data_IF_175098289744
#
_entry.id   IF_175098289744
#
_cell.length_a   1.000
_cell.length_b   1.000
_cell.length_c   1.000
_cell.angle_alpha   90.00
_cell.angle_beta   90.00
_cell.angle_gamma   90.00
#
_symmetry.space_group_name_H-M   'P 1'
#
loop_
_entity.id
_entity.type
_entity.pdbx_description
1 polymer ?
#
# COMPACT_ATOMS: atom_id res chain seq x y z
N UNK A 1 27.39 23.64 -28.25
CA UNK A 1 27.61 25.39 -27.73
C UNK A 1 25.56 25.31 -27.50
N UNK A 2 25.29 24.13 -25.99
CA UNK A 2 24.29 24.33 -25.08
C UNK A 2 24.63 22.45 -24.45
N UNK A 3 24.81 22.59 -23.55
CA UNK A 3 24.49 23.04 -21.88
C UNK A 3 25.20 23.09 -21.16
N UNK A 4 25.18 24.08 -20.26
CA UNK A 4 25.72 24.45 -19.23
C UNK A 4 24.13 24.14 -18.13
N UNK A 5 23.55 23.32 -17.57
CA UNK A 5 22.64 23.36 -16.68
C UNK A 5 23.58 23.26 -15.50
N UNK A 6 22.95 24.46 -14.43
CA UNK A 6 23.66 24.32 -13.45
C UNK A 6 23.28 22.75 -12.18
N UNK A 7 24.51 22.39 -11.79
CA UNK A 7 24.29 21.24 -10.63
C UNK A 7 24.46 22.48 -9.59
N UNK A 8 23.30 22.35 -8.61
CA UNK A 8 23.16 22.56 -7.26
C UNK A 8 22.34 21.56 -6.73
N UNK A 9 23.35 20.82 -5.93
CA UNK A 9 22.68 19.59 -4.80
C UNK A 9 20.90 19.50 -4.89
N UNK A 10 21.60 18.37 -5.05
CA UNK A 10 20.05 16.98 -4.99
C UNK A 10 18.87 16.94 -5.65
N UNK A 11 18.33 18.00 -6.92
CA UNK A 11 17.12 17.65 -7.13
C UNK A 11 17.12 16.65 -8.08
N UNK A 12 16.13 16.19 -8.11
CA UNK A 12 16.42 14.98 -9.44
C UNK A 12 15.55 15.59 -11.02
N UNK A 13 16.23 15.99 -11.84
CA UNK A 13 16.19 16.69 -13.19
C UNK A 13 15.09 15.50 -13.52
N UNK A 14 13.42 16.02 -13.43
CA UNK A 14 12.74 15.21 -13.74
C UNK A 14 12.25 15.57 -15.41
N UNK A 15 12.45 14.43 -16.07
CA UNK A 15 11.72 14.65 -17.32
C UNK A 15 10.49 14.66 -18.28
N UNK A 16 9.91 14.62 -16.79
CA UNK A 16 8.37 15.76 -16.60
C UNK A 16 8.93 17.14 -17.53
N UNK A 17 8.25 17.95 -17.93
CA UNK A 17 7.79 19.35 -17.79
C UNK A 17 7.61 20.31 -16.46
N UNK A 18 8.51 20.94 -16.21
CA UNK A 18 8.17 21.40 -15.03
C UNK A 18 6.94 21.94 -14.43
N UNK A 19 6.36 22.49 -15.52
CA UNK A 19 4.95 22.81 -14.90
C UNK A 19 3.89 21.53 -14.70
N UNK A 20 4.20 20.27 -15.28
CA UNK A 20 3.47 19.15 -14.95
C UNK A 20 3.96 19.10 -13.40
N UNK A 21 4.64 19.09 -12.83
CA UNK A 21 5.91 18.89 -11.58
C UNK A 21 4.96 20.07 -10.63
N UNK A 22 4.73 21.38 -10.97
CA UNK A 22 3.87 22.16 -10.46
C UNK A 22 2.58 22.34 -10.36
N UNK A 23 1.96 21.48 -11.14
CA UNK A 23 0.67 21.07 -11.52
C UNK A 23 0.27 20.28 -10.11
N UNK A 24 1.49 19.06 -10.42
CA UNK A 24 0.71 17.90 -8.98
C UNK A 24 1.40 18.49 -7.82
N UNK A 25 2.28 19.28 -7.66
CA UNK A 25 2.43 19.79 -6.00
C UNK A 25 1.10 20.67 -5.86
N UNK A 26 0.54 21.78 -7.12
CA UNK A 26 -0.66 22.35 -6.42
C UNK A 26 -2.04 21.32 -6.26
N UNK A 27 -2.04 19.91 -6.46
CA UNK A 27 -2.96 18.85 -6.98
C UNK A 27 -3.06 18.57 -4.94
N UNK A 28 -1.49 18.68 -4.21
CA UNK A 28 -1.65 18.16 -2.94
C UNK A 28 -1.76 18.98 -2.11
N UNK A 29 -1.03 20.48 -2.33
CA UNK A 29 -1.15 21.43 -1.15
C UNK A 29 -2.37 22.06 -1.56
N UNK A 30 -3.35 22.33 -2.72
CA UNK A 30 -4.56 22.96 -2.65
C UNK A 30 -4.15 24.57 -2.85
N UNK A 31 -3.37 25.06 -2.87
CA UNK A 31 -2.60 25.64 -2.40
C UNK A 31 -2.02 27.00 -3.08
N UNK A 32 -1.96 27.91 -4.03
CA UNK A 32 -0.71 28.30 -4.81
C UNK A 32 0.83 28.84 -4.03
N UNK A 33 0.15 29.64 -2.66
CA UNK A 33 1.53 30.04 -1.75
C UNK A 33 1.61 28.97 -1.54
N UNK A 34 1.45 27.75 -0.35
CA UNK A 34 2.64 26.71 0.01
C UNK A 34 2.96 25.79 -1.26
N UNK A 35 2.48 25.64 -2.55
CA UNK A 35 2.96 25.16 -3.48
C UNK A 35 4.70 25.88 -4.37
N UNK A 36 3.89 27.14 -3.91
CA UNK A 36 5.37 28.03 -4.51
C UNK A 36 6.79 28.17 -3.54
N UNK A 37 6.20 28.54 -2.02
CA UNK A 37 7.01 27.50 -1.02
C UNK A 37 7.68 26.63 -1.28
N UNK A 38 6.80 24.95 -1.17
CA UNK A 38 7.36 24.50 -1.69
C UNK A 38 7.98 23.75 -2.46
N UNK A 39 7.50 24.49 -3.80
CA UNK A 39 8.83 24.56 -4.69
C UNK A 39 9.75 25.36 -5.11
N UNK A 40 10.13 26.53 -4.14
CA UNK A 40 11.11 27.58 -4.35
C UNK A 40 11.09 28.23 -5.28
N UNK A 41 9.65 28.89 -5.71
CA UNK A 41 9.21 29.64 -6.46
C UNK A 41 8.54 31.01 -6.11
N UNK A 42 7.97 31.21 -7.19
CA UNK A 42 6.96 32.76 -6.56
C UNK A 42 5.55 31.95 -7.03
N UNK A 43 4.46 32.90 -6.15
CA UNK A 43 3.51 32.50 -6.45
C UNK A 43 2.66 32.41 -8.04
N UNK A 44 3.16 33.81 -8.43
CA UNK A 44 3.05 33.98 -9.73
C UNK A 44 3.21 33.48 -11.08
N UNK A 45 4.83 32.78 -10.73
CA UNK A 45 4.87 31.75 -11.50
C UNK A 45 4.38 30.60 -11.58
N UNK A 46 3.79 30.18 -10.36
CA UNK A 46 3.45 29.00 -10.33
C UNK A 46 1.54 29.07 -10.77
N UNK A 47 1.01 30.37 -10.93
CA UNK A 47 -0.28 30.68 -11.46
C UNK A 47 0.28 30.65 -12.95
N UNK A 48 1.11 30.97 -13.34
CA UNK A 48 1.89 31.33 -14.95
C UNK A 48 1.73 29.73 -15.48
N UNK A 49 2.28 28.64 -14.60
CA UNK A 49 2.34 27.76 -14.67
C UNK A 49 1.14 26.83 -15.34
N UNK A 50 0.25 26.83 -14.48
CA UNK A 50 -1.02 26.42 -14.66
C UNK A 50 -1.85 26.85 -15.63
N UNK A 51 -1.97 28.53 -15.94
CA UNK A 51 -2.68 29.07 -16.78
C UNK A 51 -2.30 28.61 -18.16
N UNK A 52 -0.36 28.02 -18.28
CA UNK A 52 -0.11 27.66 -19.88
C UNK A 52 -0.62 26.33 -20.05
N UNK A 53 -0.88 25.70 -18.72
CA UNK A 53 -1.29 23.90 -19.21
C UNK A 53 -2.71 24.33 -19.13
N UNK A 54 -3.46 24.89 -18.72
CA UNK A 54 -4.71 25.60 -19.29
C UNK A 54 -5.17 25.94 -20.31
N UNK A 55 -4.42 26.62 -21.17
CA UNK A 55 -4.18 26.95 -22.66
C UNK A 55 -3.67 25.72 -23.21
N UNK A 56 -2.84 25.16 -23.01
CA UNK A 56 -2.38 24.46 -23.83
C UNK A 56 -3.50 23.12 -24.19
N UNK A 57 -3.97 22.54 -22.80
CA UNK A 57 -5.20 21.92 -22.90
C UNK A 57 -6.94 22.25 -23.46
N UNK A 58 -6.73 23.38 -23.60
CA UNK A 58 -8.18 24.25 -24.07
C UNK A 58 -9.16 23.95 -22.87
N UNK A 59 -8.81 23.57 -21.67
CA UNK A 59 -9.70 23.52 -20.50
C UNK A 59 -9.25 23.71 -19.00
N UNK A 60 -9.89 24.45 -17.97
CA UNK A 60 -9.85 24.26 -17.24
C UNK A 60 -9.28 23.50 -15.66
N UNK A 61 -8.12 23.44 -15.27
CA UNK A 61 -7.64 22.11 -14.43
C UNK A 61 -8.54 22.67 -12.79
N UNK A 62 -8.75 23.77 -12.48
CA UNK A 62 -9.41 23.87 -11.15
C UNK A 62 -10.21 24.95 -11.21
N UNK A 63 -10.85 24.55 -10.28
CA UNK A 63 -12.43 25.88 -9.86
C UNK A 63 -11.85 26.17 -8.20
N UNK A 64 -12.17 27.06 -7.71
CA UNK A 64 -13.41 27.58 -6.10
C UNK A 64 -14.36 26.85 -6.18
N UNK A 65 -14.81 26.48 -5.25
CA UNK A 65 -16.30 26.26 -4.45
C UNK A 65 -16.74 27.35 -3.35
N UNK A 66 -17.59 27.43 -3.24
CA UNK A 66 -18.36 28.38 -2.43
C UNK A 66 -17.78 29.06 -1.35
N UNK A 67 -16.67 28.34 -0.79
CA UNK A 67 -16.07 28.09 0.62
C UNK A 67 -14.58 28.78 0.21
N UNK A 68 -14.86 28.64 -1.07
CA UNK A 68 -13.30 29.18 -2.08
C UNK A 68 -12.06 28.25 -1.39
N UNK A 69 -12.40 27.31 -1.67
CA UNK A 69 -11.77 25.91 -1.53
C UNK A 69 -11.19 25.68 -2.89
N UNK A 70 -9.61 25.08 -3.29
CA UNK A 70 -9.29 25.06 -4.91
C UNK A 70 -9.94 23.45 -4.90
N UNK A 71 -10.07 23.02 -5.72
CA UNK A 71 -10.85 21.81 -6.63
C UNK A 71 -10.11 21.42 -7.63
N UNK A 72 -9.92 19.90 -7.97
CA UNK A 72 -9.68 19.80 -9.88
C UNK A 72 -10.96 19.83 -10.30
N UNK A 73 -11.00 19.81 -11.59
CA UNK A 73 -12.34 19.84 -12.30
C UNK A 73 -11.90 18.21 -12.84
N UNK A 74 -13.07 17.50 -13.48
CA UNK A 74 -12.56 16.31 -13.99
C UNK A 74 -11.29 16.30 -15.18
N UNK A 75 -11.23 17.07 -15.78
CA UNK A 75 -10.28 16.90 -16.56
C UNK A 75 -9.21 17.61 -16.14
N UNK A 76 -9.10 18.35 -14.77
CA UNK A 76 -8.04 18.09 -14.06
C UNK A 76 -7.49 17.09 -13.24
N UNK A 77 -8.49 16.04 -12.85
CA UNK A 77 -8.29 14.72 -12.10
C UNK A 77 -7.61 13.76 -13.43
N UNK A 78 -7.96 13.80 -14.74
CA UNK A 78 -7.43 13.17 -16.00
C UNK A 78 -6.22 13.35 -16.35
N UNK A 79 -5.86 14.57 -16.01
CA UNK A 79 -4.52 15.15 -16.30
C UNK A 79 -3.64 14.75 -14.78
N UNK A 80 -4.00 15.25 -13.58
CA UNK A 80 -3.36 14.37 -12.94
C UNK A 80 -2.60 13.15 -12.65
N UNK A 81 -4.11 12.21 -13.10
CA UNK A 81 -3.66 10.79 -13.38
C UNK A 81 -2.49 10.56 -13.99
N UNK A 82 -2.73 10.97 -15.54
CA UNK A 82 -1.56 11.17 -16.31
C UNK A 82 -0.49 11.27 -15.82
N UNK A 83 0.06 12.29 -15.56
CA UNK A 83 0.75 13.26 -15.01
C UNK A 83 1.57 12.15 -13.69
N UNK A 84 0.83 11.76 -13.02
CA UNK A 84 1.49 11.00 -11.62
C UNK A 84 2.21 9.76 -12.68
N UNK A 85 1.48 9.11 -13.37
CA UNK A 85 2.09 7.59 -14.04
C UNK A 85 3.20 8.35 -14.80
N UNK A 86 2.88 9.14 -15.93
CA UNK A 86 4.38 9.23 -16.30
C UNK A 86 5.36 9.94 -15.60
N UNK A 87 5.63 10.40 -14.52
CA UNK A 87 6.29 10.70 -13.37
C UNK A 87 6.98 9.16 -12.80
N UNK A 88 6.24 8.30 -12.55
CA UNK A 88 6.43 7.12 -11.46
C UNK A 88 6.90 6.24 -12.76
N UNK A 89 7.06 6.35 -13.86
CA UNK A 89 7.64 5.31 -15.34
C UNK A 89 8.75 6.41 -15.60
N UNK A 90 8.93 7.43 -15.41
CA UNK A 90 10.51 8.20 -15.67
C UNK A 90 11.14 7.77 -14.86
N UNK A 91 11.31 7.89 -13.70
CA UNK A 91 11.72 7.36 -12.34
C UNK A 91 12.27 6.26 -12.50
N UNK A 92 11.22 5.07 -13.04
CA UNK A 92 12.08 3.81 -13.39
C UNK A 92 12.61 3.40 -14.60
N UNK A 93 12.47 4.17 -15.19
CA UNK A 93 13.27 4.33 -16.71
C UNK A 93 15.06 4.83 -16.33
N UNK A 94 14.89 6.07 -15.72
CA UNK A 94 16.08 6.73 -15.30
C UNK A 94 16.64 5.44 -14.46
N UNK A 95 16.19 4.95 -13.73
CA UNK A 95 16.81 3.90 -12.78
C UNK A 95 17.47 2.88 -13.83
N UNK A 96 16.72 2.22 -14.57
CA UNK A 96 17.08 1.55 -15.71
C UNK A 96 18.57 1.64 -16.75
N UNK A 97 18.28 2.96 -17.04
CA UNK A 97 19.04 3.78 -18.17
C UNK A 97 20.37 4.04 -17.30
N UNK A 98 20.69 3.98 -15.68
CA UNK A 98 21.95 4.11 -14.81
C UNK A 98 22.56 2.37 -14.78
N UNK A 99 21.82 1.48 -15.35
CA UNK A 99 22.27 0.28 -15.27
C UNK A 99 23.34 0.02 -16.60
N UNK A 100 24.27 -0.64 -16.66
CA UNK A 100 24.68 -1.27 -17.81
C UNK A 100 23.41 -2.52 -18.73
N UNK A 101 23.83 -2.05 -19.87
CA UNK A 101 22.59 -2.58 -21.19
C UNK A 101 22.54 -4.35 -21.03
N UNK A 102 23.98 -4.50 -20.68
CA UNK A 102 23.51 -6.05 -20.16
C UNK A 102 23.17 -6.78 -18.96
N UNK A 103 22.98 -5.55 -18.12
CA UNK A 103 22.21 -5.87 -16.59
C UNK A 103 20.52 -6.03 -16.79
N UNK A 104 20.43 -7.60 -16.39
CA UNK A 104 18.97 -7.88 -16.52
C UNK A 104 18.49 -6.67 -15.62
N UNK A 105 17.12 -6.25 -16.26
CA UNK A 105 16.01 -5.69 -15.45
C UNK A 105 15.66 -6.08 -14.09
N UNK A 106 15.73 -5.19 -12.82
CA UNK A 106 15.19 -5.41 -11.64
C UNK A 106 13.12 -5.07 -11.52
N UNK A 107 13.01 -6.34 -11.44
CA UNK A 107 11.04 -5.71 -11.11
C UNK A 107 11.41 -5.73 -9.64
N UNK A 108 11.06 -4.63 -9.25
CA UNK A 108 9.93 -4.16 -8.12
C UNK A 108 9.08 -4.11 -7.29
N UNK A 109 9.29 -5.30 -6.57
CA UNK A 109 7.34 -5.18 -6.07
C UNK A 109 7.32 -4.69 -4.42
N UNK A 110 6.65 -3.91 -4.57
CA UNK A 110 6.26 -4.09 -2.78
C UNK A 110 4.87 -4.74 -2.21
N UNK A 111 5.26 -5.33 -1.00
CA UNK A 111 4.46 -6.44 -0.83
C UNK A 111 3.52 -6.14 0.68
N UNK A 112 2.74 -5.63 1.37
CA UNK A 112 2.22 -6.09 2.55
C UNK A 112 3.15 -7.25 3.66
N UNK A 113 3.70 -6.92 4.55
CA UNK A 113 4.25 -7.77 5.24
C UNK A 113 3.71 -8.98 5.39
N UNK A 114 2.47 -9.04 5.84
CA UNK A 114 1.44 -10.52 6.29
C UNK A 114 1.88 -10.83 4.85
N UNK A 115 1.24 -10.53 3.41
CA UNK A 115 1.78 -11.23 1.97
C UNK A 115 2.38 -11.82 1.78
N UNK A 116 3.76 -11.08 2.00
CA UNK A 116 5.57 -10.78 1.54
C UNK A 116 5.62 -12.06 2.73
N UNK A 117 5.32 -12.42 3.88
CA UNK A 117 6.11 -13.38 4.74
C UNK A 117 4.88 -14.90 4.18
N UNK A 118 4.03 -14.77 3.88
CA UNK A 118 3.08 -15.61 3.89
C UNK A 118 3.07 -16.60 2.34
N UNK A 119 3.54 -15.41 1.44
CA UNK A 119 2.70 -16.19 -0.07
C UNK A 119 4.32 -15.48 -1.17
N UNK A 120 5.07 -14.73 -0.93
CA UNK A 120 6.33 -14.33 -1.08
C UNK A 120 6.78 -15.34 -1.97
N UNK A 121 7.53 -16.12 -1.02
CA UNK A 121 8.58 -17.05 -1.53
C UNK A 121 7.57 -18.18 -2.88
N UNK A 122 6.66 -18.71 -2.49
CA UNK A 122 5.86 -19.27 -3.63
C UNK A 122 5.76 -18.69 -4.95
N UNK A 123 5.09 -17.59 -4.62
CA UNK A 123 4.65 -16.49 -5.93
C UNK A 123 5.93 -16.44 -6.65
N UNK A 124 7.16 -15.61 -6.00
CA UNK A 124 8.67 -15.72 -6.68
C UNK A 124 9.31 -16.81 -7.22
N UNK A 125 9.09 -17.94 -6.61
CA UNK A 125 9.45 -19.35 -7.04
C UNK A 125 8.93 -19.30 -8.78
N UNK A 126 7.55 -19.65 -8.50
CA UNK A 126 7.00 -19.32 -10.03
C UNK A 126 7.31 -18.66 -10.71
N UNK A 127 7.48 -17.14 -10.15
CA UNK A 127 7.98 -16.41 -11.18
C UNK A 127 9.15 -16.25 -11.70
N UNK A 128 9.89 -16.75 -11.04
CA UNK A 128 11.50 -16.84 -11.26
C UNK A 128 11.80 -18.11 -12.64
N UNK A 129 10.64 -19.60 -12.13
CA UNK A 129 11.31 -20.55 -12.92
C UNK A 129 10.61 -20.39 -14.56
N UNK A 130 9.48 -19.10 -14.25
CA UNK A 130 9.14 -18.30 -15.53
C UNK A 130 10.08 -17.50 -16.41
N UNK A 131 10.59 -17.17 -15.87
CA UNK A 131 11.70 -16.00 -16.06
C UNK A 131 13.09 -16.23 -15.24
N UNK A 132 13.38 -17.50 -15.83
CA UNK A 132 15.02 -17.43 -14.86
C UNK A 132 16.10 -16.25 -14.58
N UNK A 133 16.22 -15.61 -15.88
CA UNK A 133 16.95 -14.20 -16.34
C UNK A 133 16.81 -13.02 -14.96
N UNK A 134 15.01 -13.26 -14.83
CA UNK A 134 14.97 -11.91 -14.31
C UNK A 134 15.54 -12.10 -12.43
N UNK A 135 16.16 -10.40 -12.60
CA UNK A 135 15.71 -10.08 -11.14
C UNK A 135 14.69 -9.54 -10.44
N UNK A 136 14.62 -9.85 -8.94
CA UNK A 136 13.32 -9.57 -8.01
C UNK A 136 13.96 -8.56 -7.12
N UNK A 137 13.06 -7.72 -6.62
CA UNK A 137 13.20 -6.99 -5.29
C UNK A 137 12.15 -6.93 -4.70
N UNK A 138 11.91 -7.31 -3.50
CA UNK A 138 10.77 -7.06 -2.67
C UNK A 138 10.94 -6.49 -2.06
N UNK A 139 10.12 -5.28 -1.37
CA UNK A 139 10.06 -4.16 -0.35
C UNK A 139 8.82 -4.09 0.66
N UNK A 140 9.07 -4.55 1.90
CA UNK A 140 7.71 -5.29 2.87
C UNK A 140 7.64 -3.41 3.14
N UNK A 141 6.59 -3.52 3.32
CA UNK A 141 5.72 -1.89 4.05
C UNK A 141 4.29 -2.23 4.51
N UNK A 142 3.58 -1.23 5.23
CA UNK A 142 2.54 -0.80 4.99
C UNK A 142 1.93 -0.25 3.77
N UNK A 143 0.37 -0.13 3.64
CA UNK A 143 -0.30 0.23 2.00
C UNK A 143 0.17 1.09 1.79
N UNK A 144 -0.30 2.48 2.77
CA UNK A 144 -0.18 3.81 2.22
C UNK A 144 1.36 4.37 1.79
N UNK A 145 2.54 3.98 2.63
CA UNK A 145 4.06 3.56 2.31
C UNK A 145 4.57 3.30 0.71
N UNK A 146 3.55 2.01 0.50
CA UNK A 146 3.95 1.15 -0.58
C UNK A 146 3.07 1.70 -2.24
N UNK A 147 2.29 3.07 -1.56
CA UNK A 147 1.69 3.32 -2.50
C UNK A 147 2.39 4.55 -2.97
N UNK A 148 2.88 5.33 -1.98
CA UNK A 148 3.90 6.48 -1.88
C UNK A 148 5.17 6.18 -2.81
N UNK A 149 5.42 4.81 -2.37
CA UNK A 149 6.90 4.42 -3.63
C UNK A 149 6.76 3.95 -4.75
N UNK A 150 5.28 3.48 -4.61
CA UNK A 150 4.46 3.32 -6.26
C UNK A 150 4.58 4.28 -7.44
N UNK A 151 4.07 5.59 -6.63
CA UNK A 151 3.42 6.47 -7.08
C UNK A 151 4.82 7.18 -7.90
N UNK A 152 5.81 6.96 -6.78
CA UNK A 152 7.44 7.81 -7.01
C UNK A 152 8.26 6.77 -8.14
N UNK A 153 7.77 6.07 -8.91
CA UNK A 153 8.33 4.99 -9.33
C UNK A 153 9.23 3.99 -8.84
N UNK A 154 9.35 3.95 -7.24
CA UNK A 154 10.62 3.45 -6.39
C UNK A 154 10.57 1.88 -6.70
N UNK A 155 9.30 1.43 -6.96
CA UNK A 155 8.30 0.31 -7.20
C UNK A 155 7.53 0.26 -8.38
N UNK A 156 7.25 -1.03 -8.93
CA UNK A 156 6.89 -0.61 -10.31
C UNK A 156 4.97 -1.57 -9.72
N UNK A 157 4.83 -2.33 -8.94
CA UNK A 157 3.53 -2.76 -8.30
C UNK A 157 3.75 -2.63 -7.03
N UNK A 158 2.30 -2.90 -6.23
CA UNK A 158 2.64 -3.47 -4.94
C UNK A 158 0.98 -4.52 -4.30
N UNK A 159 1.21 -4.66 -3.45
CA UNK A 159 0.08 -5.57 -2.36
C UNK A 159 -0.03 -5.23 -1.96
N UNK A 160 -1.78 -4.52 -1.50
CA UNK A 160 -2.11 -3.90 -0.15
C UNK A 160 -3.19 -4.13 -0.36
N UNK A 161 -3.83 -3.49 1.20
CA UNK A 161 -4.96 -4.07 1.54
C UNK A 161 -6.08 -2.48 2.10
N UNK A 162 -5.42 -1.70 1.27
CA UNK A 162 -5.68 -0.54 0.92
C UNK A 162 -7.01 -0.11 -0.18
N UNK A 163 -8.11 1.12 0.12
CA UNK A 163 -8.50 1.43 -1.13
C UNK A 163 -7.84 2.50 -2.04
N UNK A 164 -7.73 1.63 -3.05
CA UNK A 164 -6.68 2.59 -4.11
C UNK A 164 -8.21 3.50 -5.19
N UNK A 165 -7.68 4.85 -5.52
CA UNK A 165 -8.54 5.17 -6.26
C UNK A 165 -8.23 4.93 -7.99
N UNK A 166 -9.46 4.53 -8.66
CA UNK A 166 -9.73 3.70 -9.58
C UNK A 166 -9.20 5.12 -11.11
N UNK A 167 -9.17 6.28 -10.29
CA UNK A 167 -8.24 7.35 -11.20
C UNK A 167 -7.31 7.48 -11.22
N UNK A 168 -6.14 7.05 -10.37
CA UNK A 168 -5.19 7.09 -10.31
C UNK A 168 -3.96 5.18 -10.49
N UNK A 169 -5.40 4.90 -9.93
CA UNK A 169 -4.65 3.24 -10.08
C UNK A 169 -4.95 1.91 -10.82
N UNK A 170 -4.42 0.83 -11.28
CA UNK A 170 -5.13 0.12 -11.67
C UNK A 170 -5.00 -1.05 -10.67
N UNK A 171 -6.23 -1.40 -10.06
CA UNK A 171 -6.27 -2.09 -8.67
C UNK A 171 -6.81 -3.47 -9.21
N UNK A 172 -6.48 -4.41 -8.67
CA UNK A 172 -6.63 -6.26 -9.03
C UNK A 172 -6.82 -6.85 -7.83
N UNK A 173 -8.27 -6.83 -7.70
CA UNK A 173 -8.28 -8.09 -6.27
C UNK A 173 -7.53 -9.26 -6.37
N UNK A 174 -6.95 -10.02 -5.48
CA UNK A 174 -6.37 -11.14 -5.31
C UNK A 174 -7.13 -12.08 -4.76
N UNK A 175 -7.37 -11.85 -3.52
CA UNK A 175 -8.59 -12.49 -2.53
C UNK A 175 -9.45 -11.75 -1.29
N UNK A 176 -10.21 -12.48 -0.70
CA UNK A 176 -10.93 -11.46 -0.02
C UNK A 176 -10.58 -12.66 1.47
N UNK A 177 -9.72 -11.46 2.51
CA UNK A 177 -9.46 -12.35 3.92
C UNK A 177 -10.52 -11.50 4.91
N UNK A 178 -10.21 -12.08 5.82
CA UNK A 178 -11.02 -11.42 6.97
C UNK A 178 -9.74 -11.42 8.62
N UNK A 179 -9.96 -10.54 9.79
CA UNK A 179 -9.55 -10.33 10.58
C UNK A 179 -9.86 -11.47 11.63
N UNK A 180 -9.20 -12.08 12.00
CA UNK A 180 -9.47 -13.37 13.05
C UNK A 180 -9.36 -13.03 14.50
N UNK A 181 -9.42 -13.34 16.08
CA UNK A 181 -8.99 -12.94 17.50
C UNK A 181 -8.34 -14.30 17.35
N UNK A 182 -6.99 -14.61 17.66
CA UNK A 182 -6.06 -15.73 18.19
C UNK A 182 -5.78 -16.10 18.97
N UNK A 183 -5.44 -17.35 19.97
CA UNK A 183 -5.35 -17.57 21.06
C UNK A 183 -4.00 -18.88 21.33
N UNK A 184 -3.56 -18.84 21.75
CA UNK A 184 -2.26 -20.62 22.31
C UNK A 184 -3.68 -21.73 22.44
N UNK A 185 -3.08 -23.24 21.76
CA UNK A 185 -4.39 -24.13 21.59
C UNK A 185 -4.85 -24.72 23.51
N UNK A 186 -4.13 -23.78 24.43
CA UNK A 186 -4.26 -24.22 25.79
C UNK A 186 -5.13 -23.33 26.35
N UNK A 187 -5.97 -21.74 25.02
CA UNK A 187 -6.15 -20.55 26.05
C UNK A 187 -7.32 -21.50 26.46
N UNK A 188 -8.04 -20.45 27.68
CA UNK A 188 -9.36 -20.90 28.10
C UNK A 188 -10.70 -20.83 27.34
N UNK A 189 -10.55 -20.06 26.27
CA UNK A 189 -11.36 -19.18 25.19
C UNK A 189 -11.00 -19.78 24.03
N UNK A 190 -9.95 -21.07 23.81
CA UNK A 190 -9.66 -21.58 22.34
C UNK A 190 -11.15 -22.59 21.63
N UNK A 191 -11.24 -22.12 20.70
CA UNK A 191 -12.25 -22.85 19.46
C UNK A 191 -13.96 -22.28 20.39
N UNK A 192 -13.84 -21.01 21.04
CA UNK A 192 -14.92 -20.79 21.68
C UNK A 192 -15.38 -19.75 21.04
N UNK A 193 -17.14 -19.71 21.31
CA UNK A 193 -17.92 -18.62 20.68
C UNK A 193 -17.95 -17.69 21.65
N UNK A 194 -17.79 -16.71 22.29
CA UNK A 194 -17.76 -15.76 22.93
C UNK A 194 -18.12 -14.08 22.86
N UNK A 195 -18.54 -13.38 23.91
CA UNK A 195 -19.03 -12.06 23.40
C UNK A 195 -17.86 -11.43 23.84
N UNK A 196 -17.55 -9.76 23.03
CA UNK A 196 -16.22 -9.12 23.52
C UNK A 196 -16.09 -8.65 24.65
N UNK A 197 -17.03 -8.82 25.54
CA UNK A 197 -16.54 -8.56 27.21
C UNK A 197 -15.70 -9.62 27.70
N UNK A 198 -16.01 -10.75 26.98
CA UNK A 198 -15.31 -12.19 27.39
C UNK A 198 -13.86 -12.22 27.11
N UNK A 199 -13.63 -11.54 26.15
CA UNK A 199 -12.44 -11.18 25.75
C UNK A 199 -11.03 -10.41 26.96
N UNK A 200 -11.90 -8.98 27.61
CA UNK A 200 -11.66 -8.13 28.27
C UNK A 200 -10.58 -8.98 29.73
N UNK A 201 -10.79 -9.89 30.89
CA UNK A 201 -9.88 -10.50 31.54
C UNK A 201 -8.55 -10.75 30.71
N UNK A 202 -8.66 -10.81 29.52
CA UNK A 202 -7.25 -11.20 28.97
C UNK A 202 -5.95 -9.98 28.34
N UNK A 203 -4.71 -10.46 28.49
CA UNK A 203 -3.75 -9.69 27.30
C UNK A 203 -3.98 -9.64 26.34
N UNK A 204 -4.06 -8.27 25.38
CA UNK A 204 -4.09 -7.60 23.97
C UNK A 204 -2.58 -7.77 23.79
N UNK A 205 -2.25 -8.60 22.67
CA UNK A 205 -1.03 -8.52 21.90
C UNK A 205 -0.98 -7.72 20.86
N UNK A 206 -0.87 -6.39 20.37
CA UNK A 206 -0.72 -5.91 18.93
C UNK A 206 0.65 -5.17 18.51
N UNK A 207 0.53 -5.04 17.23
CA UNK A 207 2.14 -4.00 16.94
C UNK A 207 1.68 -2.38 17.74
N UNK A 208 3.33 -2.38 17.14
CA UNK A 208 3.26 -1.00 17.72
C UNK A 208 2.79 -0.02 17.38
N UNK A 209 2.32 1.20 17.93
CA UNK A 209 1.21 2.45 17.61
C UNK A 209 2.22 3.18 16.56
N UNK A 210 1.33 3.59 15.60
CA UNK A 210 1.57 4.05 13.71
C UNK A 210 1.38 3.10 13.02
N UNK A 211 1.68 1.35 13.40
CA UNK A 211 1.39 0.66 12.18
C UNK A 211 0.14 0.38 11.50
N UNK A 212 -0.05 -0.15 10.64
CA UNK A 212 -1.59 -0.07 10.16
C UNK A 212 -2.04 -1.47 10.43
N UNK A 213 -1.40 -2.22 11.24
CA UNK A 213 -1.84 -3.41 12.10
C UNK A 213 -2.93 -2.79 13.39
N UNK A 214 -2.01 -1.68 13.87
CA UNK A 214 -2.53 -1.31 15.25
C UNK A 214 -3.83 -0.18 14.87
N UNK A 215 -3.78 0.55 13.59
CA UNK A 215 -4.89 1.42 12.89
C UNK A 215 -6.14 0.15 12.96
N UNK A 216 -6.03 -0.77 11.94
CA UNK A 216 -6.75 -1.36 11.87
C UNK A 216 -7.87 -2.12 13.41
N UNK A 217 -6.56 -2.53 14.06
CA UNK A 217 -7.57 -3.05 15.17
C UNK A 217 -7.97 -2.19 16.07
N UNK A 218 -7.52 -0.81 15.98
CA UNK A 218 -8.19 0.34 16.82
C UNK A 218 -9.79 0.76 15.86
N UNK A 219 -9.77 1.09 14.76
CA UNK A 219 -11.15 1.00 13.86
C UNK A 219 -11.92 -0.03 14.28
N UNK A 220 -11.56 -1.25 13.93
CA UNK A 220 -12.03 -2.25 14.37
C UNK A 220 -12.88 -2.43 15.53
N UNK A 221 -12.12 -2.31 17.11
CA UNK A 221 -12.57 -2.40 18.45
C UNK A 221 -13.39 -1.42 18.19
N UNK A 222 -13.34 -0.03 17.53
CA UNK A 222 -14.47 1.06 17.51
C UNK A 222 -15.21 0.63 17.50
N UNK A 223 -15.71 0.27 16.13
CA UNK A 223 -16.50 -0.60 15.39
C UNK A 223 -17.48 -1.07 15.87
N UNK A 224 -17.33 -1.95 16.85
CA UNK A 224 -18.13 -2.45 18.10
C UNK A 224 -18.27 -2.13 19.82
N UNK A 225 -17.97 -0.44 19.61
CA UNK A 225 -17.62 -0.30 20.73
C UNK A 225 -16.67 -0.87 21.88
N UNK A 226 -15.49 -0.88 21.80
CA UNK A 226 -14.45 -1.16 21.90
C UNK A 226 -13.14 -0.74 21.96
N UNK A 227 -12.47 -0.75 22.76
CA UNK A 227 -11.03 0.01 23.39
C UNK A 227 -10.10 -0.99 23.35
N UNK A 228 -9.22 -0.54 23.22
CA UNK A 228 -7.57 -1.69 23.54
C UNK A 228 -7.11 -1.68 25.22
N UNK A 229 -7.97 0.00 25.61
CA UNK A 229 -8.11 -0.13 27.18
C UNK A 229 -9.08 -0.92 27.69
N UNK A 230 -9.94 -1.47 27.74
CA UNK A 230 -10.72 -2.66 27.83
C UNK A 230 -10.39 -3.81 28.30
N UNK A 231 -9.61 -3.89 27.61
CA UNK A 231 -8.36 -5.50 28.26
C UNK A 231 -7.65 -5.50 29.67
N UNK A 232 -7.33 -6.43 30.30
CA UNK A 232 -6.73 -6.28 31.50
C UNK A 232 -5.57 -5.83 31.25
N UNK A 233 -4.65 -5.69 30.15
CA UNK A 233 -3.13 -5.28 30.28
C UNK A 233 -3.12 -5.40 28.16
N UNK A 234 -1.96 -5.23 28.47
CA UNK A 234 -1.62 -5.31 26.74
C UNK A 234 -0.02 -5.52 26.85
N UNK A 235 0.41 -6.26 25.57
CA UNK A 235 1.96 -6.15 25.03
C UNK A 235 1.76 -5.59 23.84
N UNK A 236 2.59 -4.27 23.62
CA UNK A 236 3.03 -3.94 22.48
C UNK A 236 4.18 -4.09 21.32
N UNK A 237 4.46 -4.63 20.03
CA UNK A 237 5.57 -5.18 19.68
C UNK A 237 6.04 -4.67 18.31
N UNK A 238 7.31 -4.97 18.03
CA UNK A 238 7.48 -4.43 16.55
C UNK A 238 7.33 -4.67 15.55
N UNK A 239 6.77 -6.27 15.30
CA UNK A 239 7.00 -6.95 14.91
C UNK A 239 5.77 -8.64 14.52
N UNK A 240 5.22 -8.82 13.63
CA UNK A 240 4.03 -9.89 13.26
C UNK A 240 4.80 -10.54 14.25
N UNK A 241 5.69 -11.31 13.59
CA UNK A 241 6.35 -12.39 13.91
C UNK A 241 6.30 -12.21 15.36
N UNK A 242 6.68 -11.55 15.98
CA UNK A 242 7.00 -11.26 17.68
C UNK A 242 5.38 -11.40 18.33
N UNK A 243 4.19 -10.71 17.73
CA UNK A 243 2.99 -11.50 17.81
C UNK A 243 2.58 -12.57 18.17
N UNK A 244 3.10 -13.35 16.91
CA UNK A 244 2.50 -14.47 16.81
C UNK A 244 3.28 -15.53 17.69
N UNK A 245 4.20 -15.57 18.00
CA UNK A 245 4.91 -16.06 18.93
C UNK A 245 4.93 -16.10 20.15
N UNK A 246 4.46 -14.31 20.99
CA UNK A 246 3.85 -14.29 21.83
C UNK A 246 2.50 -15.16 22.13
N UNK A 247 1.27 -15.06 21.26
CA UNK A 247 0.59 -16.04 21.09
C UNK A 247 0.77 -17.32 21.87
N UNK A 248 1.86 -17.69 20.77
CA UNK A 248 1.83 -19.21 20.83
C UNK A 248 2.16 -19.73 21.95
N UNK A 249 2.87 -18.97 22.84
CA UNK A 249 3.70 -18.86 24.35
C UNK A 249 2.65 -18.76 25.31
N UNK A 250 1.10 -19.02 24.65
CA UNK A 250 -0.05 -18.24 25.79
C UNK A 250 0.01 -16.76 26.72
N UNK A 251 0.80 -16.12 25.98
CA UNK A 251 0.91 -14.40 26.66
C UNK A 251 -0.24 -13.83 26.59
N UNK A 252 -1.01 -14.05 25.70
CA UNK A 252 -2.47 -13.27 25.35
C UNK A 252 -2.86 -13.62 24.16
N UNK A 253 -3.93 -13.28 23.70
CA UNK A 253 -4.84 -13.10 22.58
C UNK A 253 -4.27 -12.10 21.38
N UNK A 254 -4.71 -11.63 20.34
CA UNK A 254 -4.32 -10.90 19.44
C UNK A 254 -5.45 -11.02 18.16
N UNK A 255 -5.41 -9.69 17.44
CA UNK A 255 -6.12 -9.91 16.02
C UNK A 255 -5.08 -9.72 15.15
N UNK A 256 -5.57 -11.19 14.02
CA UNK A 256 -4.47 -11.00 12.99
C UNK A 256 -5.62 -11.30 11.51
N UNK A 257 -4.77 -10.49 10.36
CA UNK A 257 -5.19 -11.68 9.15
C UNK A 257 -5.24 -12.77 9.43
N UNK A 258 -6.37 -13.74 8.98
CA UNK A 258 -6.37 -15.17 8.56
C UNK A 258 -5.52 -15.76 7.92
N UNK A 259 -5.36 -15.54 6.57
CA UNK A 259 -4.44 -15.98 6.22
C UNK A 259 -2.78 -16.04 6.20
N UNK A 260 -2.56 -15.25 7.09
CA UNK A 260 -1.04 -15.18 7.58
C UNK A 260 -0.65 -16.38 8.73
N UNK A 261 -2.00 -16.38 9.48
CA UNK A 261 -2.19 -17.85 10.56
C UNK A 261 -2.48 -18.91 9.98
N UNK A 262 -3.24 -19.27 9.26
CA UNK A 262 -3.95 -20.24 8.56
C UNK A 262 -3.21 -21.60 8.59
N UNK A 263 -1.90 -21.64 8.70
CA UNK A 263 -1.19 -23.17 8.08
C UNK A 263 -0.92 -23.02 10.21
N UNK A 264 -1.10 -22.43 10.53
CA UNK A 264 -0.55 -22.18 12.27
C UNK A 264 -2.15 -22.68 12.75
N UNK A 265 -2.78 -22.54 12.75
CA UNK A 265 -4.08 -22.84 12.80
C UNK A 265 -4.54 -24.44 12.32
N UNK A 266 -4.34 -24.53 11.45
CA UNK A 266 -4.61 -25.96 10.54
C UNK A 266 -3.41 -27.15 10.97
N UNK A 267 -2.04 -26.54 11.84
CA UNK A 267 -1.50 -27.10 12.45
C UNK A 267 -1.42 -27.34 13.77
N UNK A 268 -2.92 -26.71 14.32
CA UNK A 268 -3.04 -26.80 15.60
C UNK A 268 -1.87 -26.07 16.71
N UNK A 269 -1.55 -25.17 16.18
CA UNK A 269 -0.06 -24.13 16.78
C UNK A 269 -1.04 -22.92 17.88
N UNK A 270 -2.05 -22.63 17.04
CA UNK A 270 -2.84 -21.93 17.61
C UNK A 270 -4.07 -21.82 17.61
N UNK A 271 -5.15 -21.49 18.17
CA UNK A 271 -6.35 -21.61 18.18
C UNK A 271 -7.27 -20.34 17.93
N UNK A 272 -8.21 -19.99 16.84
CA UNK A 272 -9.38 -19.29 16.78
C UNK A 272 -10.29 -18.89 18.31
N UNK A 273 -10.38 -17.69 18.24
CA UNK A 273 -11.83 -17.42 19.30
C UNK A 273 -12.92 -16.27 18.46
N UNK A 274 -13.79 -17.40 18.03
CA UNK A 274 -15.24 -16.59 17.95
C UNK A 274 -15.63 -15.67 18.72
N UNK A 275 -16.42 -14.60 18.05
CA UNK A 275 -16.91 -13.58 18.45
C UNK A 275 -18.31 -13.36 18.62
N UNK A 276 -19.22 -13.37 18.61
CA UNK A 276 -20.33 -12.76 18.46
C UNK A 276 -20.50 -11.43 17.68
N UNK A 277 -21.35 -11.66 16.10
CA UNK A 277 -21.70 -10.92 15.33
C UNK A 277 -20.37 -10.18 14.98
N UNK A 278 -19.24 -10.42 15.33
CA UNK A 278 -18.01 -9.78 15.02
C UNK A 278 -17.57 -10.46 13.28
N UNK A 279 -17.97 -9.04 12.91
CA UNK A 279 -17.28 -9.71 10.82
C UNK A 279 -16.23 -8.79 10.37
N UNK A 280 -14.69 -9.01 9.85
CA UNK A 280 -14.36 -8.08 9.25
C UNK A 280 -13.86 -8.51 8.24
N UNK A 281 -14.00 -8.00 7.39
CA UNK A 281 -13.76 -8.29 5.80
C UNK A 281 -12.25 -7.24 5.48
N UNK A 282 -12.17 -8.02 4.72
CA UNK A 282 -10.58 -6.73 3.57
C UNK A 282 -10.33 -7.27 2.42
N UNK A 283 -10.30 -6.86 1.09
CA UNK A 283 -9.48 -6.98 -0.12
C UNK A 283 -7.63 -7.32 0.04
N UNK A 284 -7.13 -8.05 -0.74
CA UNK A 284 -6.28 -7.95 -0.90
C UNK A 284 -5.80 -7.71 -1.96
N UNK A 285 -5.75 -6.95 -2.69
CA UNK A 285 -5.36 -6.13 -4.22
C UNK A 285 -3.73 -5.94 -4.63
N UNK A 286 -3.37 -6.52 -5.73
CA UNK A 286 -2.45 -6.13 -6.70
C UNK A 286 -2.42 -4.93 -7.44
N UNK A 287 -1.61 -3.89 -7.44
CA UNK A 287 -1.76 -2.02 -7.60
C UNK A 287 -0.63 -2.38 -8.74
N UNK A 288 -0.88 -1.26 -9.95
CA UNK A 288 0.32 -0.15 -10.11
C UNK A 288 -0.38 0.90 -10.98
N UNK A 289 0.21 1.47 -11.18
CA UNK A 289 0.01 3.46 -11.76
C UNK A 289 -0.94 2.91 -13.00
N UNK A 290 -2.01 3.73 -12.87
CA UNK A 290 -3.02 3.81 -14.14
C UNK A 290 -1.94 4.13 -15.32
N UNK A 291 -2.27 3.29 -16.56
CA UNK A 291 -1.65 3.73 -17.93
C UNK A 291 -0.28 3.56 -17.56
N UNK A 292 0.01 3.03 -17.04
CA UNK A 292 1.49 2.68 -16.94
C UNK A 292 2.15 2.32 -17.82
N UNK A 293 3.60 2.38 -18.73
CA UNK A 293 3.94 2.06 -19.57
C UNK A 293 4.68 0.49 -19.66
N UNK A 294 4.82 0.10 -18.14
CA UNK A 294 4.69 -1.53 -17.46
C UNK A 294 3.83 -2.26 -16.92
N UNK A 295 2.30 -1.29 -17.58
CA UNK A 295 1.26 -2.68 -17.41
C UNK A 295 1.79 -3.92 -17.85
N UNK A 296 2.10 -4.41 -18.91
CA UNK A 296 1.90 -5.47 -19.44
C UNK A 296 3.07 -6.31 -18.61
N UNK A 297 3.82 -6.12 -18.21
CA UNK A 297 4.70 -6.68 -17.44
C UNK A 297 3.89 -7.21 -15.82
N UNK A 298 3.40 -6.07 -14.97
CA UNK A 298 2.44 -6.16 -13.81
C UNK A 298 1.41 -6.88 -14.05
N UNK A 299 0.54 -7.08 -15.52
CA UNK A 299 -0.49 -8.12 -15.57
C UNK A 299 -0.39 -9.80 -15.69
N UNK A 300 1.12 -9.56 -16.25
CA UNK A 300 2.25 -10.69 -16.33
C UNK A 300 2.13 -11.94 -14.78
N UNK A 301 2.51 -10.64 -14.13
CA UNK A 301 2.96 -11.14 -12.31
C UNK A 301 2.11 -11.34 -11.89
N UNK A 302 0.39 -10.50 -11.72
CA UNK A 302 -0.58 -10.67 -11.05
C UNK A 302 -1.28 -11.74 -11.76
N UNK A 303 -0.88 -12.60 -12.90
CA UNK A 303 -1.63 -14.07 -13.37
C UNK A 303 -0.96 -14.92 -12.63
N UNK A 304 0.26 -14.92 -12.31
CA UNK A 304 1.27 -15.69 -11.43
C UNK A 304 0.48 -15.83 -10.15
N UNK A 305 0.25 -14.70 -9.24
CA UNK A 305 -0.11 -14.81 -8.42
C UNK A 305 -1.51 -15.05 -8.23
N UNK A 306 -2.72 -15.21 -9.19
CA UNK A 306 -3.83 -15.50 -9.34
C UNK A 306 -4.10 -17.09 -9.69
N UNK A 307 -3.00 -17.20 -10.27
CA UNK A 307 -2.59 -18.63 -10.66
C UNK A 307 -2.56 -19.46 -9.29
N UNK A 308 -1.31 -18.78 -8.46
CA UNK A 308 -1.01 -19.44 -7.55
C UNK A 308 -1.84 -19.62 -6.12
N UNK A 309 -2.58 -18.69 -6.36
CA UNK A 309 -3.78 -18.57 -5.24
C UNK A 309 -4.84 -19.42 -5.33
N UNK A 310 -5.44 -19.33 -6.64
CA UNK A 310 -6.35 -20.17 -7.31
C UNK A 310 -5.81 -21.82 -6.89
N UNK A 311 -4.99 -22.38 -7.30
CA UNK A 311 -4.22 -23.53 -6.62
C UNK A 311 -4.34 -24.25 -5.11
N UNK A 312 -4.51 -22.73 -4.33
CA UNK A 312 -4.29 -23.33 -2.73
C UNK A 312 -5.80 -23.55 -2.51
N UNK A 313 -6.71 -23.70 -3.51
CA UNK A 313 -8.44 -24.20 -3.56
C UNK A 313 -9.19 -23.36 -2.53
N UNK A 314 -9.88 -23.37 -2.46
CA UNK A 314 -11.06 -22.80 -1.49
C UNK A 314 -10.07 -23.40 0.69
N UNK A 315 -9.09 -22.56 0.22
CA UNK A 315 -8.51 -22.28 1.64
C UNK A 315 -8.96 -21.40 2.03
N UNK A 316 -10.16 -21.12 3.04
CA UNK A 316 -10.49 -19.67 3.57
C UNK A 316 -9.63 -19.13 3.91
N UNK A 317 -9.31 -18.29 2.78
CA UNK A 317 -8.52 -17.16 2.93
C UNK A 317 -8.43 -16.31 3.77
#
# INVERSE_FOLDING_TARGET
RLIQIFTQKGESISVLNYKLSTFLELCETKNYTKTAEKLHMTQPAVTQHIKYLEQYYGTKLFYYDEKKRLHLTDQGRLLRSYAQSVQADSEIIKNRLSVPINEPDIFKLGSLTGFGETFAAKVMGKYLDKYPEKKVSIYMGESDDLLVQLANGRIQACIVDTYCPPEEYECHELFESEIICICAPTHPLAGKTVDFKELHPYRLIFREEGSKSYLNLRSILHGYNQDIHNFASFVEVGTINTVHNLVIENVGLSFVYKFVVQKKLDRGVMSQIFINDFKSKTFINYVWMKNSFFAEKNREFLDICKHYLASLGDLNL
#
